data_IF_553831692582
#
_entry.id   IF_553831692582
#
_cell.length_a   1.000
_cell.length_b   1.000
_cell.length_c   1.000
_cell.angle_alpha   90.00
_cell.angle_beta   90.00
_cell.angle_gamma   90.00
#
_symmetry.space_group_name_H-M   'P 1'
#
loop_
_entity.id
_entity.type
_entity.pdbx_description
1 polymer ?
#
# COMPACT_ATOMS: atom_id res chain seq x y z
N UNK A 1 -18.09 -19.13 -22.72
CA UNK A 1 -17.01 -20.27 -21.79
C UNK A 1 -16.12 -19.24 -21.11
N UNK A 2 -16.20 -19.18 -19.83
CA UNK A 2 -14.92 -18.44 -19.07
C UNK A 2 -13.98 -19.34 -19.09
N UNK A 3 -12.60 -18.36 -19.86
CA UNK A 3 -11.20 -18.95 -19.66
C UNK A 3 -10.78 -19.93 -18.62
N UNK A 4 -10.30 -20.70 -18.87
CA UNK A 4 -9.58 -21.45 -17.63
C UNK A 4 -8.67 -20.31 -16.96
N UNK A 5 -8.89 -19.92 -15.74
CA UNK A 5 -7.88 -19.23 -14.80
C UNK A 5 -6.45 -19.66 -14.96
N UNK A 6 -5.40 -20.30 -16.00
CA UNK A 6 -4.36 -20.74 -15.73
C UNK A 6 -3.85 -19.62 -15.79
N UNK A 7 -2.87 -18.81 -14.52
CA UNK A 7 -1.76 -17.78 -14.49
C UNK A 7 -2.68 -16.62 -13.94
N UNK A 8 -3.99 -16.35 -13.37
CA UNK A 8 -3.98 -14.93 -12.65
C UNK A 8 -4.06 -15.13 -11.58
N UNK A 9 -4.43 -14.15 -10.49
CA UNK A 9 -4.31 -14.05 -9.48
C UNK A 9 -5.67 -14.53 -8.58
N UNK A 10 -5.57 -15.61 -7.70
CA UNK A 10 -6.99 -15.86 -7.21
C UNK A 10 -6.94 -14.92 -5.46
N UNK A 11 -6.16 -14.02 -5.35
CA UNK A 11 -6.94 -13.42 -4.31
C UNK A 11 -5.74 -11.70 -4.49
N UNK A 12 -6.70 -10.55 -3.85
CA UNK A 12 -6.05 -9.60 -3.99
C UNK A 12 -6.25 -8.74 -2.58
N UNK A 13 -5.08 -7.83 -2.25
CA UNK A 13 -5.11 -6.69 -1.68
C UNK A 13 -5.16 -5.36 -2.07
N UNK A 14 -6.76 -5.37 -2.12
CA UNK A 14 -6.90 -3.85 -2.84
C UNK A 14 -6.68 -2.59 -2.12
N UNK A 15 -6.17 -2.19 -1.10
CA UNK A 15 -6.12 -1.06 -0.35
C UNK A 15 -6.12 -1.45 1.39
N UNK A 16 -6.15 -0.50 2.63
CA UNK A 16 -5.96 0.96 1.70
C UNK A 16 -4.00 1.51 1.68
N UNK A 17 -3.98 2.52 1.10
CA UNK A 17 -2.61 2.75 0.72
C UNK A 17 -1.95 3.07 2.15
N UNK A 18 -0.75 3.11 2.72
CA UNK A 18 -0.40 3.68 3.73
C UNK A 18 -0.92 3.12 4.82
N UNK A 19 -1.88 1.60 5.18
CA UNK A 19 -2.13 0.90 6.12
C UNK A 19 -1.48 -0.76 6.76
N UNK A 20 -0.18 -0.76 6.05
CA UNK A 20 0.64 -1.86 6.61
C UNK A 20 0.97 -2.85 5.19
N UNK A 21 0.25 -2.23 3.94
CA UNK A 21 0.09 -3.55 3.05
C UNK A 21 1.79 -3.99 2.68
N UNK A 22 2.57 -3.58 2.61
CA UNK A 22 3.95 -3.48 2.55
C UNK A 22 4.66 -4.66 3.76
N UNK A 23 4.06 -4.52 4.99
CA UNK A 23 4.01 -5.45 5.88
C UNK A 23 3.96 -6.57 5.76
N UNK A 24 2.79 -6.72 5.17
CA UNK A 24 1.81 -7.55 4.67
C UNK A 24 2.36 -8.58 3.61
N UNK A 25 3.14 -7.98 2.78
CA UNK A 25 3.28 -8.53 1.85
C UNK A 25 4.86 -9.62 1.90
N UNK A 26 5.76 -9.02 3.20
CA UNK A 26 6.46 -9.47 3.00
C UNK A 26 6.43 -10.93 4.49
N UNK A 27 5.23 -10.43 4.99
CA UNK A 27 4.87 -11.14 6.08
C UNK A 27 4.07 -13.05 4.99
N UNK A 28 3.26 -12.33 4.28
CA UNK A 28 2.37 -13.93 3.71
C UNK A 28 3.06 -14.51 2.43
N UNK A 29 4.20 -13.12 1.96
CA UNK A 29 5.21 -14.10 1.02
C UNK A 29 6.14 -14.95 1.63
N UNK A 30 6.59 -15.00 2.63
CA UNK A 30 7.35 -16.40 3.20
C UNK A 30 6.48 -17.88 3.11
N UNK A 31 5.32 -18.04 3.09
CA UNK A 31 4.94 -19.06 2.66
C UNK A 31 4.81 -19.55 0.84
N UNK A 32 5.29 -20.72 1.11
CA UNK A 32 6.02 -21.43 -0.41
C UNK A 32 4.82 -21.42 -1.01
N UNK A 33 3.87 -21.38 -0.45
CA UNK A 33 2.31 -21.88 -1.31
C UNK A 33 1.29 -20.56 -2.07
N UNK A 34 2.66 -19.16 -1.38
CA UNK A 34 2.06 -18.07 -1.82
C UNK A 34 2.93 -17.16 -2.52
N UNK A 35 2.15 -16.63 -3.83
CA UNK A 35 3.02 -16.15 -4.43
C UNK A 35 2.56 -14.74 -4.71
N UNK A 36 3.10 -13.41 -4.81
CA UNK A 36 2.81 -11.68 -5.21
C UNK A 36 4.24 -11.62 -6.14
N UNK A 37 3.60 -11.09 -7.18
CA UNK A 37 4.89 -10.52 -8.45
C UNK A 37 6.06 -9.25 -7.46
N UNK A 38 7.40 -9.70 -7.58
CA UNK A 38 7.96 -8.59 -7.16
C UNK A 38 7.35 -7.62 -7.81
N UNK A 39 7.94 -6.14 -7.56
CA UNK A 39 8.16 -4.75 -7.66
C UNK A 39 6.07 -4.74 -7.66
N UNK A 40 5.19 -5.22 -6.14
CA UNK A 40 4.21 -4.46 -6.14
C UNK A 40 3.72 -3.51 -6.52
N UNK A 41 2.23 -3.18 -6.79
CA UNK A 41 1.02 -2.53 -7.32
C UNK A 41 1.35 -2.47 -8.57
N UNK A 42 0.96 -3.50 -9.05
CA UNK A 42 0.74 -4.07 -10.57
C UNK A 42 -0.23 -2.86 -11.52
N UNK A 43 -1.02 -2.21 -10.38
CA UNK A 43 -2.21 -1.48 -11.02
C UNK A 43 -3.52 -1.91 -12.26
N UNK A 44 -3.39 -3.31 -12.50
CA UNK A 44 -4.16 -3.26 -13.86
C UNK A 44 -5.61 -2.85 -13.77
N UNK A 45 -5.97 -3.41 -12.58
CA UNK A 45 -7.31 -3.38 -12.53
C UNK A 45 -7.59 -2.16 -12.23
N UNK A 46 -7.02 -1.10 -11.79
CA UNK A 46 -7.27 0.65 -11.51
C UNK A 46 -8.19 1.17 -12.64
N UNK A 47 -7.29 1.49 -13.77
CA UNK A 47 -7.74 1.32 -15.08
C UNK A 47 -7.33 2.93 -14.61
N UNK A 48 -6.46 3.39 -13.89
CA UNK A 48 -5.58 4.47 -14.05
C UNK A 48 -5.36 5.26 -15.35
N UNK A 49 -5.42 6.58 -15.46
CA UNK A 49 -5.29 7.10 -16.57
C UNK A 49 -3.87 7.27 -17.41
N UNK A 50 -2.68 7.69 -16.50
CA UNK A 50 -1.34 7.55 -16.03
C UNK A 50 -0.72 8.41 -17.35
N UNK A 51 -1.57 9.75 -17.16
CA UNK A 51 -1.02 10.57 -17.92
C UNK A 51 -0.88 11.78 -17.26
N UNK A 52 -0.50 11.38 -15.70
CA UNK A 52 -0.32 12.60 -14.98
C UNK A 52 0.82 13.35 -14.55
N UNK A 53 0.70 14.23 -14.11
CA UNK A 53 1.68 15.35 -14.33
C UNK A 53 2.14 16.10 -12.81
N UNK A 54 2.03 15.53 -11.89
CA UNK A 54 2.18 15.83 -10.82
C UNK A 54 4.01 15.88 -10.28
N UNK A 55 4.59 16.66 -9.60
CA UNK A 55 6.25 16.04 -9.16
C UNK A 55 6.52 14.16 -9.38
N UNK A 56 7.21 13.72 -9.85
CA UNK A 56 7.43 12.55 -9.72
C UNK A 56 6.26 11.49 -10.26
N UNK A 57 5.23 11.67 -10.41
CA UNK A 57 4.22 11.00 -11.30
C UNK A 57 4.21 10.32 -12.16
N UNK A 58 5.38 10.58 -13.26
CA UNK A 58 6.19 9.77 -14.32
C UNK A 58 6.71 8.23 -13.40
N UNK A 59 7.35 8.77 -12.68
CA UNK A 59 8.28 7.37 -12.60
C UNK A 59 7.40 6.93 -10.93
N UNK A 60 6.43 7.29 -10.33
CA UNK A 60 5.25 6.86 -9.11
C UNK A 60 4.18 6.14 -9.59
N UNK A 61 4.16 6.97 -10.97
CA UNK A 61 2.30 5.83 -11.64
C UNK A 61 2.64 5.75 -12.93
N UNK A 62 2.83 6.63 -13.95
CA UNK A 62 2.34 6.63 -15.29
C UNK A 62 3.06 5.30 -15.91
N UNK A 63 4.51 4.76 -15.54
CA UNK A 63 5.33 4.04 -16.26
C UNK A 63 5.40 2.49 -15.38
N UNK A 64 4.57 2.80 -14.36
CA UNK A 64 4.35 1.68 -13.33
C UNK A 64 3.01 0.59 -14.08
N UNK A 65 2.16 1.05 -14.85
CA UNK A 65 0.37 0.99 -14.94
C UNK A 65 0.66 -0.40 -16.13
N UNK A 66 0.45 -1.39 -15.64
CA UNK A 66 -0.07 -2.09 -16.74
C UNK A 66 -1.64 -2.53 -17.32
N UNK A 67 -1.30 -1.96 -18.75
CA UNK A 67 -2.67 -1.69 -19.35
C UNK A 67 -3.01 -2.90 -20.08
N UNK A 68 -2.50 -3.66 -20.52
CA UNK A 68 -2.78 -5.19 -21.18
C UNK A 68 -2.50 -6.39 -20.07
N UNK A 69 -3.75 -6.96 -20.61
CA UNK A 69 -3.67 -8.27 -20.09
C UNK A 69 -2.88 -9.26 -19.96
N UNK A 70 -2.31 -9.30 -21.08
CA UNK A 70 -0.86 -10.45 -21.71
C UNK A 70 -0.11 -9.58 -21.11
N UNK A 71 0.52 -8.02 -20.58
CA UNK A 71 1.70 -8.15 -19.76
C UNK A 71 1.43 -8.53 -18.37
N UNK A 72 -0.15 -7.93 -18.03
CA UNK A 72 -0.45 -8.55 -16.69
C UNK A 72 -0.13 -10.36 -16.28
N UNK A 73 -0.76 -11.16 -17.21
CA UNK A 73 -0.44 -12.65 -16.93
C UNK A 73 0.88 -13.18 -17.18
N UNK A 74 1.46 -12.52 -17.89
CA UNK A 74 2.96 -12.65 -18.00
C UNK A 74 3.76 -12.36 -16.64
N UNK A 75 3.17 -11.42 -15.36
CA UNK A 75 3.92 -11.27 -14.19
C UNK A 75 3.66 -12.31 -13.03
N UNK A 76 2.67 -13.73 -13.55
CA UNK A 76 2.40 -15.00 -12.75
C UNK A 76 2.70 -15.51 -13.75
N UNK A 77 2.91 -15.89 -14.61
CA UNK A 77 3.68 -16.77 -16.00
C UNK A 77 4.82 -17.59 -15.73
N UNK A 78 5.04 -18.95 -15.08
CA UNK A 78 5.68 -19.84 -15.32
C UNK A 78 5.46 -20.00 -13.41
N UNK A 79 4.47 -19.76 -12.76
CA UNK A 79 4.31 -20.09 -11.21
C UNK A 79 2.80 -20.73 -10.77
N UNK A 80 3.37 -21.51 -9.90
CA UNK A 80 1.61 -22.84 -9.53
C UNK A 80 1.78 -22.53 -8.29
N UNK A 81 1.94 -21.72 -7.43
CA UNK A 81 2.06 -21.86 -6.48
C UNK A 81 0.31 -21.70 -5.93
N UNK A 82 -0.31 -22.01 -4.57
CA UNK A 82 -1.88 -22.26 -4.81
C UNK A 82 -2.42 -20.87 -4.64
N UNK A 83 -1.66 -19.83 -4.05
CA UNK A 83 -2.25 -18.75 -3.89
C UNK A 83 -1.08 -17.70 -4.83
N UNK A 84 -1.75 -17.01 -6.00
CA UNK A 84 -1.17 -16.21 -6.74
C UNK A 84 -2.05 -14.76 -6.24
N UNK A 85 -1.32 -13.89 -5.95
CA UNK A 85 -1.96 -12.26 -5.42
C UNK A 85 -1.31 -11.35 -6.10
N UNK A 86 -2.57 -9.90 -6.17
CA UNK A 86 -2.04 -8.80 -6.76
C UNK A 86 -2.14 -8.08 -5.58
N UNK A 87 -1.38 -7.03 -5.03
CA UNK A 87 -1.42 -6.06 -3.96
C UNK A 87 -1.32 -4.43 -4.53
N UNK A 88 -1.91 -4.13 -4.98
CA UNK A 88 -2.28 -2.88 -5.43
C UNK A 88 -2.94 -1.52 -4.49
N UNK A 89 -2.95 -0.74 -4.09
CA UNK A 89 -3.35 -0.24 -2.98
C UNK A 89 -4.63 1.11 -3.82
N UNK A 90 -4.43 1.38 -4.72
CA UNK A 90 -5.01 1.75 -5.46
C UNK A 90 -6.53 1.12 -5.96
N UNK A 91 -6.36 0.18 -5.78
CA UNK A 91 -7.53 -0.94 -5.73
C UNK A 91 -9.06 0.12 -5.36
N UNK A 92 -8.35 -0.41 -3.76
CA UNK A 92 -9.62 1.00 -3.29
C UNK A 92 -10.17 2.05 -3.53
N UNK A 93 -9.51 2.39 -3.68
CA UNK A 93 -9.23 4.39 -3.80
C UNK A 93 -10.24 3.91 -5.12
N UNK A 94 -9.99 3.40 -6.29
CA UNK A 94 -10.99 3.24 -7.50
C UNK A 94 -11.39 2.34 -7.34
N UNK A 95 -12.38 2.00 -6.46
CA UNK A 95 -13.17 0.48 -6.29
C UNK A 95 -14.62 0.68 -7.53
N UNK A 96 -14.61 1.71 -8.14
CA UNK A 96 -15.87 1.40 -9.21
C UNK A 96 -15.18 0.90 -10.54
N UNK A 97 -14.22 1.48 -11.09
CA UNK A 97 -13.26 0.68 -12.49
C UNK A 97 -12.77 -0.93 -11.76
N UNK A 98 -12.21 -0.74 -10.66
CA UNK A 98 -11.21 -1.81 -9.85
C UNK A 98 -11.86 -2.78 -10.12
N UNK A 99 -13.71 -3.10 -9.49
CA UNK A 99 -14.54 -3.59 -8.95
C UNK A 99 -15.09 -4.25 -10.39
N UNK A 100 -15.52 -3.37 -11.34
CA UNK A 100 -15.56 -3.88 -12.76
C UNK A 100 -14.69 -4.24 -12.84
N UNK A 101 -13.72 -4.35 -13.50
CA UNK A 101 -12.45 -4.92 -14.20
C UNK A 101 -12.27 -6.27 -13.27
N UNK A 102 -11.79 -6.38 -12.28
CA UNK A 102 -12.24 -7.77 -11.68
C UNK A 102 -13.33 -8.41 -11.81
N UNK A 103 -14.61 -8.15 -12.03
CA UNK A 103 -15.23 -8.87 -12.68
C UNK A 103 -15.28 -9.63 -13.82
N UNK A 104 -14.06 -8.91 -14.55
CA UNK A 104 -14.21 -8.73 -16.26
C UNK A 104 -13.24 -10.11 -16.15
N UNK A 105 -12.16 -10.28 -15.61
CA UNK A 105 -11.14 -10.58 -15.80
C UNK A 105 -10.66 -11.57 -14.75
N UNK A 106 -11.27 -11.87 -13.32
CA UNK A 106 -10.81 -12.52 -12.59
C UNK A 106 -12.48 -13.70 -12.24
N UNK A 107 -11.64 -14.75 -11.42
CA UNK A 107 -12.92 -15.40 -10.97
C UNK A 107 -13.93 -15.38 -10.07
N UNK A 108 -15.57 -15.58 -9.83
CA UNK A 108 -16.17 -15.17 -8.76
C UNK A 108 -15.55 -15.63 -7.54
N UNK A 109 -15.10 -16.40 -7.44
CA UNK A 109 -14.10 -16.66 -5.93
C UNK A 109 -13.06 -16.32 -5.45
N UNK A 110 -12.67 -14.92 -6.08
CA UNK A 110 -11.56 -14.17 -5.75
C UNK A 110 -11.70 -13.57 -4.40
N UNK A 111 -10.36 -13.80 -3.87
CA UNK A 111 -10.62 -13.50 -2.18
C UNK A 111 -10.18 -12.07 -2.29
N UNK A 112 -10.38 -11.05 -2.01
CA UNK A 112 -10.10 -9.16 -1.55
C UNK A 112 -10.43 -9.41 -0.56
N UNK A 113 -8.90 -8.67 -0.02
CA UNK A 113 -8.62 -8.16 1.44
C UNK A 113 -8.48 -6.79 1.20
N UNK A 114 -8.78 -6.17 2.28
CA UNK A 114 -9.02 -4.67 2.50
C UNK A 114 -8.42 -4.23 3.76
N UNK A 115 -7.13 -4.03 4.22
CA UNK A 115 -6.69 -3.51 5.57
C UNK A 115 -6.53 -1.90 5.91
N UNK A 116 -7.78 -1.56 6.89
CA UNK A 116 -7.65 -0.06 7.09
C UNK A 116 -7.52 0.43 8.52
N UNK A 117 -6.82 1.84 8.21
CA UNK A 117 -5.62 2.51 9.25
C UNK A 117 -6.94 3.52 9.55
N UNK A 118 -6.64 3.99 10.82
CA UNK A 118 -6.91 5.45 11.17
C UNK A 118 -7.07 6.56 10.01
N UNK A 119 -7.66 7.33 9.59
CA UNK A 119 -7.42 8.10 8.15
C UNK A 119 -6.75 9.42 8.61
N UNK A 120 -6.90 9.75 9.84
CA UNK A 120 -5.81 11.06 10.33
C UNK A 120 -4.36 10.27 10.02
N UNK A 121 -3.90 9.13 10.80
CA UNK A 121 -3.16 8.75 10.96
C UNK A 121 -2.39 8.32 9.26
N UNK A 122 -3.46 7.43 8.54
CA UNK A 122 -3.13 7.51 7.06
C UNK A 122 -2.26 8.85 6.52
N UNK A 123 -3.47 9.78 6.33
CA UNK A 123 -2.99 10.79 5.84
C UNK A 123 -1.63 11.68 6.17
N UNK A 124 -1.40 11.33 7.36
CA UNK A 124 -0.02 12.20 7.54
C UNK A 124 1.04 11.57 7.40
N UNK A 125 1.27 10.03 7.78
CA UNK A 125 1.83 8.63 7.02
C UNK A 125 2.02 8.99 5.61
N UNK A 126 0.88 9.54 4.53
CA UNK A 126 1.41 9.34 3.22
C UNK A 126 1.98 10.67 3.10
N UNK A 127 1.24 11.86 3.80
CA UNK A 127 2.60 13.25 3.65
C UNK A 127 3.83 12.94 3.73
N UNK A 128 4.21 12.44 5.18
CA UNK A 128 5.92 11.62 5.64
C UNK A 128 6.07 11.17 4.24
N UNK A 129 5.59 9.80 3.78
CA UNK A 129 6.56 9.55 2.93
C UNK A 129 6.48 10.12 1.28
N UNK A 130 5.26 10.94 1.08
CA UNK A 130 6.09 12.43 0.03
C UNK A 130 7.15 13.23 0.39
N UNK A 131 7.07 13.50 1.74
CA UNK A 131 8.03 13.86 1.95
C UNK A 131 9.86 13.70 1.49
N UNK A 132 9.56 12.29 2.24
CA UNK A 132 10.46 11.09 1.97
C UNK A 132 11.37 11.04 1.01
N UNK A 133 10.42 11.18 -0.07
CA UNK A 133 10.44 10.60 -1.04
C UNK A 133 10.83 11.90 -1.70
N UNK A 134 11.37 13.17 -1.62
CA UNK A 134 11.82 14.62 -1.88
C UNK A 134 10.44 15.19 -3.36
N UNK A 135 9.47 14.59 -2.82
CA UNK A 135 8.05 15.18 -3.94
C UNK A 135 7.49 16.21 -3.10
N UNK A 136 6.77 15.98 -2.04
CA UNK A 136 6.27 17.28 -1.23
C UNK A 136 6.90 17.92 -0.59
N UNK A 137 7.02 19.20 -0.66
CA UNK A 137 8.06 20.26 0.33
C UNK A 137 7.13 21.49 1.05
N UNK A 138 5.52 21.66 1.12
CA UNK A 138 4.80 21.90 2.03
C UNK A 138 4.72 21.51 2.99
N UNK A 139 4.03 22.15 3.92
CA UNK A 139 4.09 22.11 5.80
C UNK A 139 2.58 20.71 5.16
N UNK A 140 2.21 20.05 6.35
CA UNK A 140 1.02 19.27 5.55
C UNK A 140 -0.12 19.79 5.35
N UNK A 141 -0.41 20.73 6.65
CA UNK A 141 -1.49 21.41 5.98
C UNK A 141 -2.08 22.15 4.85
N UNK A 142 -0.81 23.26 4.48
CA UNK A 142 -0.90 23.51 3.24
C UNK A 142 -0.71 22.45 2.17
N UNK A 143 -0.45 21.50 2.51
CA UNK A 143 -0.88 20.02 1.64
C UNK A 143 -2.18 19.88 1.39
N UNK A 144 -2.53 19.60 2.18
CA UNK A 144 -4.13 19.40 2.46
C UNK A 144 -4.73 20.31 1.65
N UNK A 145 -4.60 21.77 1.80
CA UNK A 145 -5.17 22.76 1.07
C UNK A 145 -4.80 22.60 -0.45
N UNK A 146 -4.24 22.17 -0.58
CA UNK A 146 -3.83 21.94 -2.24
C UNK A 146 -4.40 21.04 -2.80
N UNK A 147 -4.78 19.75 -2.20
CA UNK A 147 -5.41 18.74 -2.57
C UNK A 147 -6.31 19.35 -4.29
N UNK A 148 -7.19 20.25 -3.93
CA UNK A 148 -8.20 20.49 -4.68
C UNK A 148 -7.57 20.83 -6.42
N UNK A 149 -6.84 21.62 -6.05
CA UNK A 149 -5.84 22.51 -7.37
C UNK A 149 -5.35 21.16 -7.62
N UNK A 150 -4.53 20.29 -7.07
CA UNK A 150 -3.60 19.69 -7.64
C UNK A 150 -4.50 18.11 -8.09
N UNK A 151 -5.46 17.78 -8.21
CA UNK A 151 -6.26 16.78 -8.52
C UNK A 151 -6.69 17.73 -9.68
N UNK A 152 -7.55 18.69 -10.17
CA UNK A 152 -7.55 19.81 -10.76
C UNK A 152 -7.23 19.56 -12.29
N UNK A 153 -5.66 19.95 -11.59
CA UNK A 153 -3.90 19.80 -12.61
C UNK A 153 -3.78 18.74 -12.71
N UNK A 154 -4.56 17.72 -12.80
CA UNK A 154 -4.10 15.81 -13.39
C UNK A 154 -3.07 15.33 -12.48
N UNK A 155 -2.63 15.93 -11.34
CA UNK A 155 -1.87 15.18 -10.43
C UNK A 155 -2.32 14.00 -9.80
N UNK A 156 -1.90 12.50 -10.04
CA UNK A 156 -1.67 11.54 -9.42
C UNK A 156 -2.59 11.58 -7.65
N UNK A 157 -3.79 10.35 -7.58
CA UNK A 157 -4.57 10.21 -6.22
C UNK A 157 -3.28 9.75 -5.45
N UNK A 158 -2.13 10.28 -5.62
CA UNK A 158 -1.20 9.76 -4.51
C UNK A 158 -0.90 11.20 -3.51
N UNK A 159 -1.17 12.33 -4.31
CA UNK A 159 -1.49 13.46 -3.75
C UNK A 159 -2.72 13.65 -3.27
N UNK A 160 -3.72 12.84 -3.20
CA UNK A 160 -4.85 12.78 -2.46
C UNK A 160 -4.65 13.02 -0.51
N UNK A 161 -3.82 13.66 0.52
CA UNK A 161 -3.48 13.33 1.68
C UNK A 161 -5.24 12.88 2.44
N UNK A 162 -5.78 13.36 2.13
CA UNK A 162 -7.33 13.54 3.25
C UNK A 162 -8.45 12.97 2.54
N UNK A 163 -8.24 12.79 0.85
CA UNK A 163 -9.50 12.44 -0.16
C UNK A 163 -9.47 10.81 -0.06
N UNK A 164 -7.60 9.95 0.13
CA UNK A 164 -8.01 8.65 -0.20
C UNK A 164 -8.52 8.10 1.22
N UNK A 165 -8.71 8.87 2.63
CA UNK A 165 -8.69 8.68 3.60
C UNK A 165 -10.91 8.02 4.53
N UNK A 166 -11.53 8.58 2.61
CA UNK A 166 -13.01 8.31 2.94
C UNK A 166 -13.27 6.85 2.73
N UNK A 167 -13.45 6.01 3.38
CA UNK A 167 -13.29 4.44 3.15
C UNK A 167 -14.70 3.91 2.80
N UNK A 168 -15.60 4.45 3.99
CA UNK A 168 -16.95 3.76 3.49
C UNK A 168 -17.55 3.55 2.50
N UNK A 169 -18.05 4.35 1.58
CA UNK A 169 -18.28 3.68 0.28
C UNK A 169 -17.31 2.91 -0.74
N UNK A 170 -15.92 3.36 -0.44
CA UNK A 170 -14.98 2.14 -1.11
C UNK A 170 -15.22 0.92 -0.67
N UNK A 171 -15.04 0.72 0.71
CA UNK A 171 -15.34 -0.56 1.52
C UNK A 171 -17.04 -1.17 1.36
N UNK A 172 -17.77 -0.60 1.20
CA UNK A 172 -19.09 -0.68 0.70
C UNK A 172 -19.44 -1.52 -0.65
N UNK A 173 -18.72 -1.05 -1.70
CA UNK A 173 -18.96 -1.14 -2.53
C UNK A 173 -18.29 -2.55 -3.14
N UNK A 174 -17.20 -2.70 -2.34
CA UNK A 174 -16.36 -3.93 -2.66
C UNK A 174 -17.02 -5.66 -1.93
N UNK A 175 -18.04 -5.02 -0.65
CA UNK A 175 -18.52 -6.01 0.52
C UNK A 175 -20.05 -6.10 -0.46
N UNK A 176 -20.62 -5.65 -1.41
CA UNK A 176 -21.58 -5.16 -2.04
C UNK A 176 -21.00 -6.56 -3.17
N UNK A 177 -20.06 -6.14 -3.99
CA UNK A 177 -20.10 -6.94 -5.27
C UNK A 177 -19.16 -8.18 -4.55
N UNK A 178 -18.59 -8.82 -3.72
CA UNK A 178 -17.99 -9.67 -3.15
C UNK A 178 -18.22 -10.21 -1.78
N UNK A 179 -19.61 -10.28 -1.32
CA UNK A 179 -19.92 -10.23 -0.27
C UNK A 179 -19.58 -11.85 0.84
N UNK A 180 -18.68 -12.84 0.38
CA UNK A 180 -18.46 -13.77 0.80
C UNK A 180 -17.02 -13.98 0.43
N UNK A 181 -16.36 -13.03 -0.16
CA UNK A 181 -15.15 -13.19 -0.65
C UNK A 181 -14.09 -12.05 -0.18
N UNK A 182 -15.06 -11.19 0.37
CA UNK A 182 -14.17 -10.12 0.79
C UNK A 182 -13.78 -9.64 2.51
N UNK A 183 -12.48 -9.87 2.94
CA UNK A 183 -12.36 -9.52 4.20
C UNK A 183 -11.55 -8.28 4.89
N UNK A 184 -12.44 -7.64 5.68
CA UNK A 184 -11.42 -5.93 6.11
C UNK A 184 -11.06 -6.39 7.22
N UNK A 185 -9.51 -6.10 7.52
CA UNK A 185 -8.57 -6.08 8.58
C UNK A 185 -8.41 -4.61 8.76
N UNK A 186 -8.05 -4.29 10.35
CA UNK A 186 -8.07 -3.23 10.89
C UNK A 186 -6.22 -2.90 11.15
N UNK A 187 -5.88 -1.81 10.78
CA UNK A 187 -4.01 -1.86 10.78
C UNK A 187 -3.72 -2.21 12.26
N UNK A 188 -4.70 -1.27 13.09
CA UNK A 188 -4.37 -1.55 14.55
C UNK A 188 -3.99 -2.92 15.06
N UNK A 189 -4.97 -3.68 14.65
CA UNK A 189 -4.59 -5.05 14.77
C UNK A 189 -3.46 -5.48 14.67
N UNK A 190 -3.26 -5.56 13.02
CA UNK A 190 -1.57 -5.88 12.64
C UNK A 190 -1.01 -5.64 13.56
N UNK A 191 -0.60 -3.84 14.11
CA UNK A 191 -0.03 -3.70 15.16
C UNK A 191 -0.12 -4.61 16.69
N UNK A 192 -1.21 -4.81 17.01
CA UNK A 192 -1.13 -5.60 18.59
C UNK A 192 -1.01 -6.77 18.10
N UNK A 193 -1.47 -7.70 16.96
CA UNK A 193 -1.24 -8.98 17.51
C UNK A 193 -0.74 -9.66 15.54
N UNK A 194 0.70 -9.33 14.97
CA UNK A 194 0.87 -10.10 13.65
C UNK A 194 0.69 -11.22 13.41
N UNK A 195 1.03 -11.83 14.09
CA UNK A 195 1.24 -13.61 13.66
C UNK A 195 -0.63 -13.93 13.93
N UNK A 196 -1.52 -13.50 14.87
CA UNK A 196 -3.08 -13.92 14.46
C UNK A 196 -3.45 -13.30 12.88
N UNK A 197 -2.70 -12.07 12.69
CA UNK A 197 -3.68 -11.54 11.55
C UNK A 197 -3.20 -12.26 10.57
N UNK A 198 -1.99 -12.62 10.22
CA UNK A 198 -1.41 -13.32 9.50
C UNK A 198 -1.54 -14.97 9.31
N UNK A 199 -2.23 -15.40 10.26
CA UNK A 199 -2.51 -16.54 10.57
C UNK A 199 -3.94 -16.75 9.99
N UNK A 200 -4.66 -15.60 10.10
CA UNK A 200 -6.22 -15.45 9.58
C UNK A 200 -6.32 -15.36 7.80
N UNK A 201 -4.97 -14.50 7.49
CA UNK A 201 -5.13 -14.49 6.47
C UNK A 201 -4.94 -15.41 5.38
N UNK A 202 -4.10 -16.28 5.95
CA UNK A 202 -3.60 -17.94 5.75
C UNK A 202 -4.69 -18.88 5.41
N UNK A 203 -5.64 -19.03 6.79
CA UNK A 203 -6.56 -20.08 6.68
C UNK A 203 -7.79 -19.38 5.71
N UNK A 204 -7.87 -17.69 5.58
CA UNK A 204 -9.03 -17.56 4.61
C UNK A 204 -8.21 -17.80 3.05
N UNK A 205 -6.62 -17.98 2.78
CA UNK A 205 -6.09 -18.62 1.69
C UNK A 205 -6.30 -20.00 1.65
N UNK A 206 -7.08 -20.69 2.22
CA UNK A 206 -6.84 -22.17 2.66
C UNK A 206 -5.50 -22.59 2.48
N UNK A 207 -4.06 -22.34 2.99
CA UNK A 207 -3.12 -22.45 3.67
C UNK A 207 -2.72 -22.81 4.51
N UNK A 208 -1.79 -23.66 5.21
CA UNK A 208 -1.44 -23.76 6.58
C UNK A 208 -0.56 -22.69 7.39
N UNK A 209 -0.96 -22.20 8.26
CA UNK A 209 -0.17 -21.47 9.05
C UNK A 209 1.34 -22.13 9.35
N UNK A 210 2.34 -20.60 8.99
CA UNK A 210 3.55 -20.66 9.23
C UNK A 210 4.24 -20.21 10.14
N UNK A 211 5.15 -20.60 10.99
CA UNK A 211 6.02 -19.43 11.26
C UNK A 211 6.41 -18.48 10.48
N UNK A 212 6.30 -17.02 11.24
CA UNK A 212 6.90 -16.02 10.35
C UNK A 212 7.72 -15.00 11.11
N UNK A 213 8.84 -14.25 10.30
CA UNK A 213 9.69 -13.58 10.79
C UNK A 213 9.03 -12.20 10.61
N UNK A 214 8.86 -11.75 12.06
CA UNK A 214 8.34 -10.56 12.50
C UNK A 214 9.08 -9.75 12.66
N UNK A 215 10.57 -9.91 12.88
CA UNK A 215 11.27 -9.12 13.75
C UNK A 215 12.06 -7.89 12.88
N UNK A 216 11.52 -8.15 11.54
CA UNK A 216 11.83 -7.00 11.04
C UNK A 216 10.61 -5.48 10.60
N UNK A 217 11.08 -4.75 11.70
CA UNK A 217 10.49 -3.35 11.34
C UNK A 217 10.39 -2.80 9.78
N UNK A 218 10.22 -2.61 8.94
CA UNK A 218 9.65 -2.61 7.89
C UNK A 218 8.72 -1.15 7.96
N UNK A 219 9.54 -0.22 6.79
CA UNK A 219 9.08 1.16 6.54
C UNK A 219 8.47 2.08 8.36
N UNK A 220 9.38 2.62 8.05
CA UNK A 220 9.29 3.66 9.07
C UNK A 220 9.17 5.09 8.24
N UNK A 221 8.10 5.05 7.94
CA UNK A 221 8.25 6.89 7.63
C UNK A 221 8.48 7.94 8.15
N UNK A 222 8.90 9.27 7.62
CA UNK A 222 9.99 10.23 8.03
C UNK A 222 10.20 11.51 7.43
N UNK A 223 10.12 12.87 7.97
CA UNK A 223 11.11 13.59 7.28
C UNK A 223 12.72 13.43 6.94
N UNK A 224 12.87 13.13 5.98
CA UNK A 224 15.04 13.10 5.99
C UNK A 224 15.45 14.35 6.60
N UNK A 225 16.66 14.35 7.69
CA UNK A 225 17.13 15.47 8.55
C UNK A 225 18.46 16.48 7.57
N UNK A 226 18.80 15.31 6.27
CA UNK A 226 19.62 15.79 5.11
C UNK A 226 19.24 14.81 3.90
N UNK A 227 18.55 15.67 3.25
CA UNK A 227 18.11 15.21 2.15
C UNK A 227 19.11 14.70 1.23
N UNK A 228 20.63 15.33 0.98
CA UNK A 228 21.51 14.67 0.55
C UNK A 228 22.31 13.34 0.55
N UNK A 229 22.69 13.20 2.09
CA UNK A 229 22.21 11.90 2.45
C UNK A 229 21.30 11.05 1.90
N UNK A 230 20.10 10.96 2.14
CA UNK A 230 18.58 10.26 2.32
C UNK A 230 18.75 9.88 0.67
N UNK A 231 19.00 10.86 -0.57
CA UNK A 231 19.32 10.56 -1.86
C UNK A 231 20.33 9.85 -2.21
N UNK A 232 21.70 10.21 -1.74
CA UNK A 232 22.47 9.20 -1.91
C UNK A 232 22.63 7.85 -1.30
N UNK A 233 21.82 7.29 -0.11
CA UNK A 233 21.50 6.24 0.56
C UNK A 233 20.47 5.02 -0.54
N UNK A 234 19.08 6.07 -0.64
CA UNK A 234 18.08 5.13 -1.02
C UNK A 234 17.75 5.57 -2.59
N UNK A 235 18.23 6.62 -3.32
CA UNK A 235 18.07 6.32 -4.65
C UNK A 235 19.39 5.33 -5.70
N UNK A 236 19.55 4.81 -6.26
CA UNK A 236 20.12 4.57 -7.18
C UNK A 236 21.11 5.63 -7.95
N UNK A 237 22.07 5.61 -7.40
CA UNK A 237 23.47 6.31 -7.82
C UNK A 237 24.80 5.95 -8.12
N UNK A 238 25.91 6.13 -9.03
CA UNK A 238 27.16 5.77 -9.38
C UNK A 238 27.89 5.03 -7.99
N UNK A 239 27.74 6.13 -6.82
CA UNK A 239 28.50 5.80 -5.55
C UNK A 239 27.86 4.91 -5.18
N UNK A 240 26.36 4.58 -4.81
CA UNK A 240 25.75 3.69 -4.14
C UNK A 240 26.51 1.86 -4.86
N UNK A 241 25.89 2.22 -6.44
CA UNK A 241 26.57 0.97 -7.23
C UNK A 241 27.78 0.30 -7.19
N UNK A 242 28.81 1.57 -6.48
CA UNK A 242 30.33 1.15 -6.49
C UNK A 242 30.53 0.43 -4.98
N UNK A 243 30.66 0.45 -3.84
CA UNK A 243 29.92 0.51 -2.60
C UNK A 243 29.29 -1.09 -2.68
N UNK A 244 27.84 -1.18 -3.53
CA UNK A 244 27.45 -2.52 -3.51
C UNK A 244 28.26 -3.38 -3.77
N UNK A 245 28.88 -3.34 -5.14
CA UNK A 245 30.01 -4.09 -6.25
C UNK A 245 31.15 -4.03 -4.97
N UNK A 246 31.74 -3.30 -4.21
CA UNK A 246 32.87 -3.38 -3.14
C UNK A 246 32.10 -4.29 -2.20
N UNK A 247 31.32 -4.41 -1.62
CA UNK A 247 30.45 -5.18 -0.42
C UNK A 247 30.33 -6.51 -1.27
N UNK A 248 29.91 -6.88 -2.47
CA UNK A 248 29.85 -7.97 -2.67
C UNK A 248 31.19 -9.10 -3.07
N UNK A 249 32.38 -7.65 -3.73
CA UNK A 249 33.43 -8.54 -3.47
C UNK A 249 34.49 -9.39 -2.59
N UNK A 250 33.81 -8.90 -1.12
CA UNK A 250 33.97 -9.30 0.10
C UNK A 250 32.81 -10.18 0.74
N UNK A 251 32.16 -11.08 -0.04
CA UNK A 251 30.27 -11.24 0.58
C UNK A 251 30.02 -10.25 1.77
N UNK A 252 30.15 -9.17 2.63
CA UNK A 252 29.22 -8.19 2.45
C UNK A 252 28.73 -7.68 2.56
N UNK A 253 27.39 -7.67 1.43
CA UNK A 253 26.46 -6.74 0.58
C UNK A 253 25.28 -6.91 1.70
N UNK A 254 24.94 -7.33 2.21
CA UNK A 254 23.89 -7.82 3.44
C UNK A 254 24.33 -7.13 4.70
N UNK A 255 25.38 -6.96 5.07
CA UNK A 255 25.89 -6.03 6.35
C UNK A 255 26.03 -4.46 5.67
N UNK A 256 26.13 -4.71 4.50
CA UNK A 256 26.03 -2.95 4.22
C UNK A 256 24.85 -2.41 3.95
N UNK A 257 23.88 -3.29 3.33
CA UNK A 257 22.29 -2.95 3.37
C UNK A 257 21.48 -2.73 4.47
N UNK A 258 22.23 -3.73 5.28
CA UNK A 258 21.74 -3.32 7.21
C UNK A 258 22.29 -1.91 7.35
N UNK A 259 23.69 -2.10 7.42
CA UNK A 259 23.87 -0.42 7.89
C UNK A 259 23.60 0.76 7.15
N UNK A 260 23.30 0.87 5.53
CA UNK A 260 22.36 1.65 4.74
C UNK A 260 21.06 1.87 5.78
N UNK A 261 20.43 0.63 6.05
CA UNK A 261 19.20 0.81 6.33
C UNK A 261 19.20 1.59 7.69
N UNK A 262 20.22 1.56 8.66
CA UNK A 262 20.46 2.21 10.06
C UNK A 262 20.61 3.63 9.71
N UNK A 263 21.45 3.77 9.17
CA UNK A 263 21.70 4.91 8.60
C UNK A 263 20.12 5.91 7.91
N UNK A 264 19.33 5.34 7.42
CA UNK A 264 18.24 5.91 6.50
C UNK A 264 18.10 6.31 7.48
N UNK A 265 17.06 5.01 8.60
CA UNK A 265 16.62 5.53 9.87
C UNK A 265 16.91 6.51 10.65
N UNK A 266 18.28 6.79 11.02
CA UNK A 266 18.70 7.49 12.26
C UNK A 266 18.52 8.95 11.20
N UNK A 267 18.76 9.02 10.21
CA UNK A 267 18.26 10.06 9.28
C UNK A 267 16.72 10.52 9.36
N UNK A 268 15.69 9.73 9.55
CA UNK A 268 14.46 10.80 9.73
C UNK A 268 14.03 11.16 10.94
N UNK A 269 13.46 12.44 10.83
CA UNK A 269 12.72 13.08 11.71
C UNK A 269 11.03 12.69 11.33
N UNK A 270 10.08 12.20 12.66
CA UNK A 270 8.86 12.42 12.52
C UNK A 270 8.32 13.41 13.51
N UNK A 271 8.45 14.34 12.79
CA UNK A 271 7.33 15.41 13.49
C UNK A 271 6.04 14.68 13.33
N UNK A 272 5.50 15.77 14.99
CA UNK A 272 4.11 15.13 15.51
C UNK A 272 3.15 16.29 14.21
N UNK A 273 1.88 15.92 13.81
CA UNK A 273 0.62 16.57 13.35
C UNK A 273 0.56 18.08 14.48
N UNK A 274 0.12 18.79 14.10
CA UNK A 274 -0.27 19.84 15.23
C UNK A 274 -1.73 19.45 15.55
N UNK A 275 -1.91 19.63 16.85
CA UNK A 275 -3.28 19.01 17.41
C UNK A 275 -4.55 19.64 17.07
N UNK A 276 -4.40 20.94 16.40
CA UNK A 276 -5.53 21.52 15.62
C UNK A 276 -6.05 20.56 14.48
N UNK A 277 -4.54 20.69 13.84
CA UNK A 277 -4.84 19.82 12.02
C UNK A 277 -5.74 18.42 12.19
N UNK A 278 -5.37 17.75 13.84
CA UNK A 278 -5.76 16.70 13.73
C UNK A 278 -7.25 16.10 14.72
N UNK A 279 -7.32 17.24 14.81
CA UNK A 279 -9.02 17.57 15.71
C UNK A 279 -9.92 17.86 14.40
N UNK A 280 -9.10 18.70 13.28
CA UNK A 280 -10.15 19.21 12.35
C UNK A 280 -10.24 17.99 11.46
N UNK A 281 -9.36 17.16 11.43
CA UNK A 281 -9.10 15.95 10.30
C UNK A 281 -10.31 14.82 11.03
N UNK A 282 -10.42 14.40 12.35
CA UNK A 282 -11.39 13.96 12.89
C UNK A 282 -12.53 14.31 12.71
N UNK A 283 -12.83 14.94 13.04
CA UNK A 283 -14.21 16.06 12.71
C UNK A 283 -14.65 15.87 10.93
N UNK A 284 -13.56 15.87 10.45
CA UNK A 284 -13.72 15.86 8.75
C UNK A 284 -14.35 14.29 8.18
N UNK A 285 -13.47 13.50 9.17
CA UNK A 285 -13.98 12.10 8.68
C UNK A 285 -14.87 11.67 9.27
N UNK A 286 -16.05 12.03 10.40
CA UNK A 286 -16.61 11.71 11.75
C UNK A 286 -17.62 10.91 11.08
N UNK A 287 -18.43 11.30 10.31
CA UNK A 287 -19.98 10.96 9.67
C UNK A 287 -18.79 9.48 8.65
N UNK A 288 -18.05 9.11 8.15
CA UNK A 288 -17.54 8.38 7.04
C UNK A 288 -17.02 7.13 8.35
N UNK A 289 -16.54 7.75 9.45
CA UNK A 289 -16.25 6.64 10.58
C UNK A 289 -17.67 6.11 11.24
N UNK A 290 -18.44 6.85 11.62
CA UNK A 290 -19.53 6.04 11.79
C UNK A 290 -19.99 5.46 10.90
N UNK A 291 -20.38 5.61 9.80
CA UNK A 291 -21.27 4.83 8.59
C UNK A 291 -20.24 3.42 8.44
N UNK A 292 -18.85 3.65 8.79
CA UNK A 292 -18.20 2.60 8.98
C UNK A 292 -18.22 1.62 9.54
N UNK A 293 -18.13 2.11 10.85
CA UNK A 293 -18.53 1.05 12.19
C UNK A 293 -19.65 -0.10 12.14
N UNK A 294 -20.55 1.11 11.54
CA UNK A 294 -21.90 0.34 11.16
C UNK A 294 -22.39 -0.94 10.15
N UNK A 295 -21.35 -0.22 9.28
CA UNK A 295 -20.83 -1.71 7.79
C UNK A 295 -19.93 -2.85 8.25
N UNK A 296 -19.34 -2.63 8.70
CA UNK A 296 -18.19 -3.39 9.97
C UNK A 296 -18.70 -4.09 11.37
N UNK A 297 -19.95 -3.55 11.71
CA UNK A 297 -20.00 -4.51 13.12
C UNK A 297 -19.10 -4.19 13.90
N UNK A 298 -18.20 -3.22 14.03
CA UNK A 298 -17.07 -2.95 14.79
C UNK A 298 -16.88 -2.30 15.35
N UNK A 299 -16.11 -1.32 16.03
CA UNK A 299 -15.58 -0.29 17.12
C UNK A 299 -14.54 0.34 16.98
N UNK A 300 -14.34 1.29 16.27
CA UNK A 300 -13.40 2.27 15.74
C UNK A 300 -13.03 3.81 16.58
N UNK A 301 -13.47 3.82 17.55
CA UNK A 301 -13.68 4.81 18.60
C UNK A 301 -12.34 4.82 18.64
N UNK A 302 -11.24 4.27 18.40
CA UNK A 302 -9.86 4.33 18.62
C UNK A 302 -8.83 5.71 17.80
N UNK A 303 -10.18 5.52 16.82
CA UNK A 303 -9.82 6.63 15.29
C UNK A 303 -9.88 7.92 15.86
N UNK A 304 -11.18 8.29 16.81
CA UNK A 304 -11.55 9.56 16.98
C UNK A 304 -10.65 10.49 18.42
N UNK A 305 -9.25 10.01 18.27
CA UNK A 305 -8.44 10.12 19.25
C UNK A 305 -6.97 10.67 18.68
#
# INVERSE_FOLDING_TARGET
MKIQTENLPNFLFVGAAKSGTTSLYKYITQHEQVFVPKGKELRFFSNMRGDYVGPGDERSCNQRIIRHIEDYKKRFKGHTEKCMGDMSTEYLFYHQESIKNIKEYLSDDVKIFIILRNPVDRAYSHYLHMVRDDREHLSFEEAIDQEKERKENNWAWHWGYTTNGFYFEQVKAYLHHFPNNTTVYIYDDLRANQEAMINDIFDKLDVNSIPINTGQVHNVSGIPKNRRLHRLINHPNRILGLLKRGARLVNREDLLMQRLQTISKKNLNKPKMREETRKQLIDMYETDIQNLEKLLDRNLDMWRQ
#
